data_IF_846184016130
#
_entry.id   IF_846184016130
#
_cell.length_a   1.000
_cell.length_b   1.000
_cell.length_c   1.000
_cell.angle_alpha   90.00
_cell.angle_beta   90.00
_cell.angle_gamma   90.00
#
_symmetry.space_group_name_H-M   'P 1'
#
loop_
_entity.id
_entity.type
_entity.pdbx_description
1 polymer ?
#
# COMPACT_ATOMS: atom_id res chain seq x y z
N UNK A 1 3.68 -12.53 -7.70
CA UNK A 1 3.61 -10.75 -7.74
C UNK A 1 3.77 -10.26 -5.74
N UNK A 2 3.22 -10.74 -5.21
CA UNK A 2 3.08 -10.68 -3.67
C UNK A 2 4.53 -11.02 -2.95
N UNK A 3 5.09 -12.01 -2.86
CA UNK A 3 6.65 -12.19 -2.58
C UNK A 3 7.76 -11.42 -2.86
N UNK A 4 7.72 -11.07 -4.30
CA UNK A 4 8.71 -10.33 -4.74
C UNK A 4 8.89 -9.05 -4.60
N UNK A 5 7.43 -8.74 -4.52
CA UNK A 5 7.43 -7.29 -4.24
C UNK A 5 7.69 -7.10 -2.61
N UNK A 6 7.48 -8.17 -1.93
CA UNK A 6 7.94 -7.62 -0.73
C UNK A 6 8.90 -7.87 -0.21
N UNK A 7 9.82 -8.52 -1.03
CA UNK A 7 11.61 -8.29 -1.05
C UNK A 7 11.96 -7.27 -1.48
N UNK A 8 11.70 -6.85 -2.39
CA UNK A 8 11.60 -5.12 -3.29
C UNK A 8 11.10 -4.35 -2.22
N UNK A 9 10.44 -4.21 -1.62
CA UNK A 9 10.30 -3.04 -0.44
C UNK A 9 11.53 -3.44 0.58
N UNK A 10 12.12 -4.53 1.18
CA UNK A 10 13.08 -4.52 2.12
C UNK A 10 14.37 -4.52 1.32
N UNK A 11 14.58 -4.33 0.25
CA UNK A 11 15.92 -3.94 -0.38
C UNK A 11 16.16 -2.63 -1.09
N UNK A 12 14.42 -2.10 -1.23
CA UNK A 12 14.49 -0.52 -1.65
C UNK A 12 14.92 0.09 -0.28
N UNK A 13 14.07 -0.03 1.07
CA UNK A 13 14.22 0.74 2.16
C UNK A 13 15.72 0.21 2.79
N UNK A 14 16.53 -0.38 2.58
CA UNK A 14 17.25 -1.02 3.16
C UNK A 14 18.76 0.09 2.36
N UNK A 15 18.47 -0.03 1.12
CA UNK A 15 19.30 0.75 0.50
C UNK A 15 18.97 2.30 0.31
N UNK A 16 17.87 2.72 0.37
CA UNK A 16 17.59 4.19 0.92
C UNK A 16 18.34 4.81 2.38
N UNK A 17 18.14 3.59 3.19
CA UNK A 17 18.94 4.47 4.97
C UNK A 17 20.58 4.02 4.55
N UNK A 18 21.02 2.91 4.06
CA UNK A 18 22.23 2.67 3.20
C UNK A 18 22.63 4.02 2.94
N UNK A 19 22.12 4.88 1.95
CA UNK A 19 22.76 5.54 0.75
C UNK A 19 22.40 7.04 1.33
N UNK A 20 20.76 7.16 1.52
CA UNK A 20 20.76 8.56 1.95
C UNK A 20 20.13 8.97 3.28
N UNK A 21 20.41 8.21 4.25
CA UNK A 21 20.27 8.62 6.02
C UNK A 21 21.57 8.71 6.07
N UNK A 22 21.48 10.15 6.93
CA UNK A 22 22.47 10.77 8.28
C UNK A 22 22.34 10.67 9.48
N UNK A 23 22.82 9.97 9.95
CA UNK A 23 22.43 9.93 11.31
C UNK A 23 22.20 11.31 12.62
N UNK A 24 23.02 12.01 11.73
CA UNK A 24 22.98 13.59 12.38
C UNK A 24 21.68 14.18 12.30
N UNK A 25 21.36 14.14 11.14
CA UNK A 25 20.20 14.47 10.36
C UNK A 25 19.05 14.25 10.27
N UNK A 26 18.46 12.68 10.31
CA UNK A 26 17.42 11.73 10.39
C UNK A 26 17.55 10.88 11.47
N UNK A 27 16.13 11.25 12.04
CA UNK A 27 15.59 10.70 13.61
C UNK A 27 15.10 9.75 13.60
N UNK A 28 14.89 9.38 14.31
CA UNK A 28 13.59 8.45 14.51
C UNK A 28 12.37 9.43 15.08
N UNK A 29 11.18 8.79 14.84
CA UNK A 29 9.99 9.76 15.30
C UNK A 29 9.58 8.57 16.52
N UNK A 30 9.90 7.43 16.37
CA UNK A 30 9.31 6.83 17.79
C UNK A 30 8.06 5.64 17.38
N UNK A 31 7.34 5.42 17.93
CA UNK A 31 6.17 4.45 17.22
C UNK A 31 5.56 4.74 16.50
N UNK A 32 5.24 4.21 15.29
CA UNK A 32 4.61 3.84 14.62
C UNK A 32 3.54 2.89 14.21
N UNK A 33 2.25 3.37 13.89
CA UNK A 33 1.26 2.15 13.55
C UNK A 33 1.31 2.13 11.97
N UNK A 34 1.19 0.67 11.77
CA UNK A 34 1.26 0.36 10.11
C UNK A 34 0.04 -0.28 10.37
N UNK A 35 -1.12 0.26 9.22
CA UNK A 35 -2.85 -0.73 8.77
C UNK A 35 -2.33 -0.82 6.92
N UNK A 36 -2.20 -2.18 7.24
CA UNK A 36 -2.35 -2.51 5.79
C UNK A 36 -3.55 -3.36 5.23
N UNK A 37 -3.66 -3.25 4.40
CA UNK A 37 -4.87 -3.80 3.30
C UNK A 37 -4.89 -5.07 2.96
N UNK A 38 -6.14 -5.61 2.42
CA UNK A 38 -6.56 -7.34 2.37
C UNK A 38 -6.14 -7.43 1.22
N UNK A 39 -5.97 -6.49 -0.08
CA UNK A 39 -5.60 -6.84 -1.89
C UNK A 39 -4.22 -7.42 -1.54
N UNK A 40 -3.10 -6.87 -0.62
CA UNK A 40 -1.93 -6.95 -0.83
C UNK A 40 -1.10 -7.37 0.45
N UNK A 41 -1.50 -8.27 0.71
CA UNK A 41 -1.84 -8.82 3.04
C UNK A 41 -0.16 -9.15 3.10
N UNK A 42 0.83 -9.45 2.20
CA UNK A 42 2.16 -9.39 2.49
C UNK A 42 3.14 -8.21 1.83
N UNK A 43 2.58 -7.95 0.35
CA UNK A 43 3.96 -7.07 0.26
C UNK A 43 3.85 -5.23 0.89
N UNK A 44 2.32 -4.89 0.77
CA UNK A 44 2.02 -3.89 1.54
C UNK A 44 2.52 -3.76 3.00
N UNK A 45 1.65 -4.79 3.37
CA UNK A 45 2.20 -5.30 4.88
C UNK A 45 3.77 -4.97 5.24
N UNK A 46 4.55 -5.80 4.41
CA UNK A 46 6.04 -5.69 4.92
C UNK A 46 6.28 -4.69 4.35
N UNK A 47 6.00 -3.70 3.32
CA UNK A 47 6.44 -2.81 3.19
C UNK A 47 6.75 -1.38 4.19
N UNK A 48 5.39 -1.11 4.51
CA UNK A 48 5.06 -0.53 5.69
C UNK A 48 5.93 -0.74 7.01
N UNK A 49 6.39 -1.38 7.20
CA UNK A 49 6.84 -2.58 8.64
C UNK A 49 8.45 -1.78 8.22
N UNK A 50 8.98 -2.28 6.87
CA UNK A 50 10.22 -2.51 6.63
C UNK A 50 10.20 -0.40 6.48
N UNK A 51 9.72 -0.15 6.03
CA UNK A 51 10.09 1.65 5.80
C UNK A 51 10.09 1.88 7.20
N UNK A 52 9.11 1.93 8.24
CA UNK A 52 9.27 2.29 9.64
C UNK A 52 10.71 1.84 11.03
N UNK A 53 10.98 0.53 10.45
CA UNK A 53 11.96 0.26 11.03
C UNK A 53 13.20 0.17 10.28
N UNK A 54 13.47 0.47 9.42
CA UNK A 54 14.58 0.93 8.70
C UNK A 54 14.91 2.26 8.73
N UNK A 55 14.00 3.34 8.65
CA UNK A 55 14.31 4.80 9.41
C UNK A 55 14.16 4.80 10.56
N UNK A 56 14.09 3.39 11.88
CA UNK A 56 14.98 3.51 13.13
C UNK A 56 13.55 3.69 14.39
N UNK A 57 12.63 3.50 13.42
CA UNK A 57 10.78 3.14 14.51
C UNK A 57 10.90 1.74 14.91
N UNK A 58 9.86 1.85 16.02
CA UNK A 58 9.64 0.87 16.22
C UNK A 58 8.02 0.83 15.58
N UNK A 59 7.31 -0.40 15.70
CA UNK A 59 6.03 -0.69 14.85
C UNK A 59 5.01 -1.58 15.36
N UNK A 60 4.15 -1.17 15.92
CA UNK A 60 2.42 -1.28 15.81
C UNK A 60 1.61 -2.04 14.52
N UNK A 61 1.74 -3.61 14.10
CA UNK A 61 1.28 -3.85 13.02
C UNK A 61 0.42 -4.57 13.16
N UNK A 62 -0.92 -3.69 12.12
CA UNK A 62 -2.17 -3.83 12.34
C UNK A 62 -2.57 -4.24 10.61
N UNK A 63 -2.90 -5.52 10.30
CA UNK A 63 -3.31 -6.49 9.21
C UNK A 63 -4.88 -5.84 8.57
N UNK A 64 -5.02 -6.27 7.71
CA UNK A 64 -6.45 -6.47 7.64
C UNK A 64 -6.99 -7.69 8.21
N UNK A 65 -8.55 -7.40 8.56
CA UNK A 65 -8.82 -8.21 9.48
C UNK A 65 -9.19 -9.82 8.85
N UNK A 66 -9.20 -9.66 7.40
CA UNK A 66 -9.31 -11.04 6.77
C UNK A 66 -7.95 -11.63 6.53
N UNK A 67 -6.84 -10.90 6.36
CA UNK A 67 -5.87 -11.80 6.19
C UNK A 67 -4.66 -11.76 7.52
N UNK A 68 -5.30 -12.09 8.57
CA UNK A 68 -3.96 -11.57 9.69
C UNK A 68 -2.84 -13.14 9.71
N UNK A 69 -3.40 -14.39 9.32
CA UNK A 69 -2.36 -15.24 9.66
C UNK A 69 -1.43 -14.81 8.47
N UNK A 70 -1.29 -14.22 6.94
CA UNK A 70 -0.45 -14.06 6.32
C UNK A 70 0.63 -13.08 6.67
N UNK A 71 -0.06 -12.01 7.47
CA UNK A 71 0.66 -10.96 8.29
C UNK A 71 1.84 -11.69 9.60
N UNK A 72 1.04 -12.63 9.85
CA UNK A 72 1.89 -13.78 11.26
C UNK A 72 3.01 -14.19 10.54
N UNK A 73 2.77 -15.02 9.67
CA UNK A 73 3.83 -15.29 9.12
C UNK A 73 5.21 -14.48 8.50
N UNK A 74 4.31 -13.15 8.00
CA UNK A 74 5.56 -12.41 7.74
C UNK A 74 6.31 -11.69 8.76
N UNK A 75 5.55 -11.41 9.88
CA UNK A 75 6.29 -10.95 11.18
C UNK A 75 7.15 -11.92 11.55
N UNK A 76 7.18 -13.08 12.22
CA UNK A 76 8.01 -14.51 12.21
C UNK A 76 9.14 -14.43 11.34
N UNK A 77 9.06 -14.08 9.82
CA UNK A 77 10.01 -14.62 9.16
C UNK A 77 11.09 -12.95 9.25
N UNK A 78 10.56 -11.87 9.36
CA UNK A 78 11.47 -11.18 10.18
C UNK A 78 12.01 -10.94 11.45
N UNK A 79 11.37 -11.71 12.30
CA UNK A 79 12.42 -12.16 13.81
C UNK A 79 13.31 -12.91 13.61
N UNK A 80 12.59 -14.18 12.60
CA UNK A 80 13.82 -15.09 12.00
C UNK A 80 15.10 -14.99 11.48
N UNK A 81 14.61 -13.39 10.66
CA UNK A 81 15.98 -13.08 9.96
C UNK A 81 16.91 -12.10 11.27
N UNK A 82 16.34 -11.82 12.53
CA UNK A 82 17.27 -10.99 13.05
C UNK A 82 16.35 -9.88 13.67
N UNK A 83 15.48 -9.32 13.16
CA UNK A 83 14.52 -7.91 13.29
C UNK A 83 14.29 -8.37 15.27
N UNK A 84 14.83 -7.45 16.09
CA UNK A 84 14.36 -7.73 17.92
C UNK A 84 12.63 -7.83 17.95
N UNK A 85 12.49 -8.75 18.71
CA UNK A 85 11.14 -8.86 18.81
C UNK A 85 10.19 -7.51 19.94
N UNK A 86 11.11 -6.92 20.22
CA UNK A 86 10.61 -5.31 21.21
C UNK A 86 10.15 -4.14 19.89
N UNK A 87 10.88 -4.33 18.59
CA UNK A 87 10.30 -3.17 17.66
C UNK A 87 9.21 -3.34 17.11
N UNK A 88 8.71 -4.91 16.39
CA UNK A 88 7.53 -5.24 15.92
C UNK A 88 7.02 -5.96 16.92
N UNK A 89 5.04 -4.97 16.56
CA UNK A 89 4.49 -6.17 17.32
C UNK A 89 3.25 -6.34 16.65
N UNK A 90 2.46 -7.65 16.26
CA UNK A 90 1.61 -8.00 15.73
C UNK A 90 0.32 -7.45 16.23
N UNK A 91 -0.40 -6.55 15.87
CA UNK A 91 -1.67 -6.33 16.56
C UNK A 91 -3.12 -6.60 15.89
N UNK A 92 -3.62 -7.88 15.28
CA UNK A 92 -4.80 -8.38 14.52
C UNK A 92 -6.00 -7.82 15.45
N UNK A 93 -6.67 -7.41 14.65
CA UNK A 93 -8.37 -7.10 15.10
C UNK A 93 -9.06 -6.27 14.34
N UNK A 94 -10.23 -5.74 14.76
CA UNK A 94 -10.74 -5.01 13.77
C UNK A 94 -10.45 -3.58 13.85
N UNK A 95 -10.81 -2.51 12.77
CA UNK A 95 -10.32 -1.22 12.24
C UNK A 95 -10.76 -0.58 13.39
N UNK A 96 -12.20 -0.67 13.68
CA UNK A 96 -13.36 0.03 14.24
C UNK A 96 -13.03 0.42 16.17
N UNK A 97 -12.15 -0.62 16.40
CA UNK A 97 -11.34 -1.19 17.88
C UNK A 97 -10.24 -1.27 17.50
N UNK A 98 -9.50 -2.33 17.37
CA UNK A 98 -8.33 -1.80 17.57
C UNK A 98 -7.27 -0.72 16.74
N UNK A 99 -7.21 -0.59 15.51
CA UNK A 99 -7.06 0.90 14.96
C UNK A 99 -7.63 1.82 15.23
N UNK A 100 -8.99 2.28 15.86
CA UNK A 100 -9.00 3.10 16.36
C UNK A 100 -8.44 3.60 17.81
N UNK A 101 -7.96 2.51 18.55
CA UNK A 101 -7.62 2.82 19.95
C UNK A 101 -6.05 3.43 19.97
N UNK A 102 -5.48 2.00 18.58
CA UNK A 102 -3.91 2.38 18.38
C UNK A 102 -3.68 3.94 17.63
N UNK A 103 -4.34 4.80 16.80
CA UNK A 103 -4.29 5.68 16.43
C UNK A 103 -4.84 7.09 17.52
N UNK A 104 -5.74 6.62 18.29
CA UNK A 104 -5.94 7.21 19.07
C UNK A 104 -4.92 7.85 20.46
N UNK A 105 -3.67 6.93 20.60
CA UNK A 105 -3.04 6.75 21.57
C UNK A 105 -1.73 8.05 21.25
N UNK A 106 -1.85 8.41 22.44
CA UNK A 106 -0.37 9.66 22.47
C UNK A 106 0.75 9.35 22.63
N UNK A 107 1.30 7.90 22.66
CA UNK A 107 2.65 7.20 22.38
C UNK A 107 2.86 7.28 20.71
N UNK A 108 1.86 6.62 20.33
CA UNK A 108 1.86 6.89 18.63
C UNK A 108 2.67 8.08 17.83
N UNK A 109 3.61 8.27 17.52
CA UNK A 109 4.42 9.40 16.57
C UNK A 109 4.14 9.44 14.65
N UNK A 110 3.53 8.65 14.80
CA UNK A 110 3.08 8.74 12.89
C UNK A 110 2.12 7.03 12.56
N UNK A 111 1.09 7.37 11.53
CA UNK A 111 0.68 5.96 11.16
C UNK A 111 0.48 6.41 9.72
N UNK A 112 1.39 5.21 9.27
CA UNK A 112 1.28 4.32 7.80
C UNK A 112 -0.26 3.43 7.85
N UNK A 113 -1.11 3.95 6.79
CA UNK A 113 -2.02 3.42 6.16
C UNK A 113 -2.29 3.10 4.76
N UNK A 114 -2.82 2.25 4.41
CA UNK A 114 -3.37 1.89 2.61
C UNK A 114 -4.67 0.91 3.29
N UNK A 115 -5.53 1.79 2.44
CA UNK A 115 -6.81 1.43 2.23
C UNK A 115 -8.01 2.23 1.24
N UNK A 116 -9.37 2.51 2.34
CA UNK A 116 -10.30 2.96 1.47
C UNK A 116 -9.60 4.63 1.93
N UNK A 117 -10.37 5.36 0.71
CA UNK A 117 -10.56 7.16 1.22
C UNK A 117 -11.15 7.60 2.27
N UNK A 118 -12.66 6.72 2.42
CA UNK A 118 -13.09 7.51 4.15
C UNK A 118 -12.30 6.92 5.16
N UNK A 119 -11.71 5.57 5.45
CA UNK A 119 -10.47 6.03 6.71
C UNK A 119 -9.92 6.29 6.85
N UNK A 120 -9.12 6.51 5.62
CA UNK A 120 -7.84 7.93 5.51
C UNK A 120 -8.32 9.15 6.13
N UNK A 121 -9.88 9.55 5.32
CA UNK A 121 -9.83 10.76 5.61
C UNK A 121 -10.85 11.06 6.93
N UNK A 122 -10.84 9.80 7.94
CA UNK A 122 -11.51 9.74 9.11
C UNK A 122 -9.97 9.65 10.40
N UNK A 123 -8.90 8.82 9.46
CA UNK A 123 -7.58 8.99 10.42
C UNK A 123 -7.37 10.37 10.71
N UNK A 124 -7.45 10.85 9.25
CA UNK A 124 -6.64 12.51 9.25
C UNK A 124 -7.45 13.50 9.99
N UNK A 125 -9.05 13.38 10.17
CA UNK A 125 -9.30 13.90 11.16
C UNK A 125 -9.09 13.82 13.38
N UNK A 126 -8.97 12.50 12.53
CA UNK A 126 -8.52 12.19 14.18
C UNK A 126 -7.39 12.61 14.87
N UNK A 127 -6.58 12.86 14.13
CA UNK A 127 -4.72 12.89 14.55
C UNK A 127 -4.59 14.48 14.03
N UNK A 128 -4.77 15.01 12.90
CA UNK A 128 -4.81 16.07 12.71
C UNK A 128 -4.43 17.35 13.90
N UNK A 129 -5.05 17.56 15.31
CA UNK A 129 -5.40 18.00 16.20
C UNK A 129 -4.27 17.68 17.57
N UNK A 130 -3.39 16.50 16.76
CA UNK A 130 -2.28 15.88 17.36
C UNK A 130 -0.92 16.62 17.48
N UNK A 131 -0.62 17.68 18.37
CA UNK A 131 0.84 17.56 17.93
C UNK A 131 1.24 17.86 18.70
N UNK A 132 3.15 17.63 18.32
CA UNK A 132 4.76 17.08 19.44
C UNK A 132 4.73 17.98 19.76
N UNK A 133 5.51 17.99 21.10
CA UNK A 133 6.35 19.37 21.81
C UNK A 133 6.75 20.40 20.96
N UNK A 134 7.12 21.02 19.89
CA UNK A 134 7.40 21.42 18.75
C UNK A 134 6.21 22.05 18.05
N UNK A 135 4.68 21.52 18.47
CA UNK A 135 3.73 21.83 17.51
C UNK A 135 3.39 21.14 16.47
N UNK A 136 4.32 20.24 15.67
CA UNK A 136 4.20 19.76 14.60
C UNK A 136 3.14 18.66 14.64
N UNK A 137 2.27 18.43 13.77
CA UNK A 137 1.19 17.60 13.63
C UNK A 137 1.90 15.76 13.37
N UNK A 138 0.92 14.95 13.95
CA UNK A 138 1.58 13.37 13.85
C UNK A 138 1.47 13.39 12.67
N UNK A 139 2.28 12.75 11.81
CA UNK A 139 2.57 12.48 10.70
C UNK A 139 1.81 11.33 10.25
N UNK A 140 0.66 11.57 8.97
CA UNK A 140 -0.19 9.99 8.31
C UNK A 140 0.30 10.20 7.05
N UNK A 141 1.08 8.78 6.58
CA UNK A 141 0.69 8.70 5.21
C UNK A 141 0.24 7.43 4.83
N UNK A 142 -0.68 7.83 4.02
CA UNK A 142 -2.06 7.04 3.49
C UNK A 142 -1.98 7.09 1.97
N UNK A 143 -1.83 5.73 1.57
CA UNK A 143 -2.48 5.09 0.21
C UNK A 143 -3.72 4.87 0.19
N UNK A 144 -4.11 5.37 -0.77
CA UNK A 144 -5.76 5.08 -0.92
C UNK A 144 -5.91 4.38 -2.37
N UNK A 145 -7.36 4.26 -2.71
CA UNK A 145 -7.88 4.10 -4.42
C UNK A 145 -7.69 5.24 -5.24
N UNK A 146 -7.56 5.44 -6.78
CA UNK A 146 -7.36 6.19 -7.10
C UNK A 146 -8.25 5.95 -8.81
N UNK A 147 -8.62 6.92 -9.61
CA UNK A 147 -9.16 7.05 -10.79
C UNK A 147 -8.19 6.98 -11.53
N UNK A 148 -7.02 6.22 -11.64
CA UNK A 148 -6.10 5.72 -12.71
C UNK A 148 -6.39 5.96 -14.33
N UNK A 149 -5.86 6.62 -14.80
CA UNK A 149 -6.21 6.46 -15.99
C UNK A 149 -4.95 6.18 -17.58
N UNK A 150 -5.12 5.50 -18.44
CA UNK A 150 -4.66 5.52 -19.42
C UNK A 150 -4.81 6.56 -20.51
N UNK A 151 -3.81 6.79 -21.02
CA UNK A 151 -3.79 7.79 -22.24
C UNK A 151 -3.18 7.40 -23.27
N UNK A 152 -3.69 7.25 -24.63
CA UNK A 152 -3.40 6.27 -25.69
C UNK A 152 -3.30 7.40 -26.50
N UNK A 153 -2.29 7.37 -27.53
CA UNK A 153 -2.33 8.28 -28.39
C UNK A 153 -1.86 7.49 -30.03
N UNK A 154 -2.24 8.49 -31.11
CA UNK A 154 -2.21 7.33 -32.43
C UNK A 154 -0.96 7.19 -32.83
N UNK A 155 0.00 7.27 -32.40
CA UNK A 155 1.31 5.92 -32.16
C UNK A 155 1.39 4.92 -31.32
N UNK A 156 0.54 4.63 -30.50
CA UNK A 156 0.78 3.21 -29.92
C UNK A 156 0.07 2.12 -30.79
N UNK A 157 0.73 1.21 -30.73
CA UNK A 157 0.44 -0.24 -31.17
C UNK A 157 -1.02 -0.63 -30.18
N UNK A 158 -2.14 -1.15 -30.95
CA UNK A 158 -3.12 -1.23 -30.27
C UNK A 158 -3.40 -2.35 -30.24
N UNK A 159 -2.52 -3.55 -30.62
CA UNK A 159 -2.40 -4.65 -29.80
C UNK A 159 -2.34 -5.06 -28.36
N UNK A 160 -1.29 -4.18 -28.12
CA UNK A 160 -0.27 -4.13 -27.02
C UNK A 160 -1.48 -3.17 -26.04
N UNK A 161 -1.55 -1.93 -26.46
CA UNK A 161 -3.11 -1.40 -25.33
C UNK A 161 -4.10 -2.53 -24.96
N UNK A 162 -4.65 -2.93 -25.87
CA UNK A 162 -5.55 -3.95 -25.57
C UNK A 162 -5.05 -5.18 -24.29
N UNK A 163 -3.81 -5.60 -24.77
CA UNK A 163 -3.33 -6.20 -23.62
C UNK A 163 -3.68 -5.85 -22.29
N UNK A 164 -2.69 -4.43 -22.30
CA UNK A 164 -2.27 -3.24 -21.26
C UNK A 164 -3.48 -3.64 -20.09
N UNK A 165 -4.68 -2.84 -21.33
CA UNK A 165 -5.96 -2.47 -20.21
C UNK A 165 -6.42 -3.65 -20.12
N UNK A 166 -6.26 -5.00 -20.45
CA UNK A 166 -6.87 -6.19 -19.68
C UNK A 166 -6.47 -6.41 -18.50
N UNK A 167 -4.87 -6.06 -18.87
CA UNK A 167 -4.24 -6.87 -17.53
C UNK A 167 -4.15 -5.93 -16.29
N UNK A 168 -4.31 -4.38 -16.71
CA UNK A 168 -4.25 -3.53 -15.76
C UNK A 168 -5.91 -3.37 -15.12
N UNK A 169 -6.77 -3.31 -16.01
CA UNK A 169 -8.26 -3.03 -15.20
C UNK A 169 -8.58 -4.32 -14.27
N UNK A 170 -8.86 -5.79 -15.34
CA UNK A 170 -9.22 -6.95 -14.29
C UNK A 170 -8.40 -7.76 -13.64
N UNK A 171 -6.94 -7.42 -13.53
CA UNK A 171 -6.31 -8.59 -13.10
C UNK A 171 -6.82 -8.72 -11.43
N UNK A 172 -6.89 -9.40 -10.68
CA UNK A 172 -7.42 -9.56 -9.41
C UNK A 172 -8.92 -9.02 -9.09
N UNK A 173 -9.55 -9.30 -10.38
CA UNK A 173 -10.84 -8.43 -10.21
C UNK A 173 -10.94 -7.18 -10.63
N UNK A 174 -9.66 -6.40 -10.64
CA UNK A 174 -9.72 -5.06 -10.54
C UNK A 174 -9.55 -4.26 -9.30
N UNK A 175 -8.94 -5.32 -8.33
CA UNK A 175 -9.27 -5.23 -6.96
C UNK A 175 -7.69 -4.21 -6.43
N UNK A 176 -7.33 -3.59 -7.24
CA UNK A 176 -6.06 -2.89 -6.67
C UNK A 176 -6.31 -1.38 -7.24
N UNK A 177 -5.90 -0.58 -6.09
CA UNK A 177 -5.40 0.82 -5.90
C UNK A 177 -4.71 1.39 -7.40
N UNK A 178 -4.18 0.30 -7.96
CA UNK A 178 -3.81 0.75 -9.55
C UNK A 178 -3.81 0.75 -10.33
N UNK A 179 -5.57 -0.34 -10.39
CA UNK A 179 -5.95 -0.70 -11.84
C UNK A 179 -6.77 0.43 -12.23
N UNK A 180 -6.46 0.01 -13.72
CA UNK A 180 -7.38 0.90 -15.04
C UNK A 180 -8.68 1.24 -14.56
N UNK A 181 -8.72 2.93 -14.58
CA UNK A 181 -10.32 3.04 -14.23
C UNK A 181 -10.94 3.80 -15.74
N UNK A 182 -10.15 4.64 -16.20
CA UNK A 182 -10.38 5.30 -17.19
C UNK A 182 -9.37 5.03 -18.79
N UNK A 183 -10.12 5.04 -19.46
CA UNK A 183 -9.15 4.59 -21.16
C UNK A 183 -9.66 5.92 -21.85
N UNK A 184 -8.49 6.72 -22.22
CA UNK A 184 -8.38 7.59 -22.53
C UNK A 184 -7.68 7.16 -24.21
N UNK A 185 -8.66 8.11 -25.27
CA UNK A 185 -8.37 7.09 -26.57
C UNK A 185 -7.86 8.59 -27.40
N UNK A 186 -7.49 8.74 -28.40
CA UNK A 186 -7.18 9.34 -29.25
C UNK A 186 -8.05 9.51 -30.61
N UNK A 187 -8.83 10.30 -30.46
CA UNK A 187 -9.95 9.99 -31.62
C UNK A 187 -10.05 9.28 -32.61
N UNK A 188 -8.89 9.42 -33.63
CA UNK A 188 -8.42 8.94 -34.76
C UNK A 188 -8.33 6.90 -34.53
N UNK A 189 -7.74 6.80 -33.34
CA UNK A 189 -7.30 5.37 -33.17
C UNK A 189 -8.74 4.60 -32.58
N UNK A 190 -9.55 5.82 -31.72
CA UNK A 190 -10.36 4.94 -31.13
C UNK A 190 -11.32 4.42 -31.30
N UNK A 191 -11.98 4.24 -32.13
CA UNK A 191 -13.33 3.23 -32.75
C UNK A 191 -12.58 1.90 -32.86
N UNK A 192 -11.38 1.61 -33.52
CA UNK A 192 -10.68 0.37 -33.67
C UNK A 192 -10.08 -0.21 -32.31
N UNK A 193 -9.35 0.55 -31.91
CA UNK A 193 -8.61 0.45 -30.04
C UNK A 193 -10.39 -0.66 -29.65
N UNK A 194 -11.01 0.34 -29.34
CA UNK A 194 -12.24 -0.70 -28.88
C UNK A 194 -13.45 -1.39 -29.47
N UNK A 195 -13.20 -1.77 -31.07
CA UNK A 195 -13.64 -2.90 -31.50
C UNK A 195 -12.36 -4.18 -30.86
N UNK A 196 -11.42 -3.72 -31.06
CA UNK A 196 -10.21 -5.13 -30.39
C UNK A 196 -10.44 -5.13 -28.84
N UNK A 197 -10.73 -4.10 -28.15
CA UNK A 197 -11.01 -4.19 -26.90
C UNK A 197 -12.26 -5.12 -26.46
N UNK A 198 -13.19 -4.86 -26.93
CA UNK A 198 -14.38 -5.36 -27.00
C UNK A 198 -14.57 -7.28 -27.22
N UNK A 199 -13.62 -7.09 -28.33
CA UNK A 199 -13.31 -8.80 -28.47
C UNK A 199 -12.74 -9.89 -27.86
N UNK A 200 -11.42 -8.73 -27.33
CA UNK A 200 -10.57 -9.78 -26.31
C UNK A 200 -11.63 -9.33 -24.85
N UNK A 201 -12.35 -8.41 -24.65
CA UNK A 201 -13.02 -8.89 -23.55
C UNK A 201 -14.26 -10.39 -23.37
N UNK A 202 -14.61 -10.44 -24.59
CA UNK A 202 -15.73 -11.53 -24.86
C UNK A 202 -14.69 -12.64 -24.63
N UNK A 203 -13.49 -12.92 -24.88
CA UNK A 203 -12.65 -14.02 -25.01
C UNK A 203 -12.24 -14.06 -23.15
N UNK A 204 -12.73 -13.45 -22.59
CA UNK A 204 -12.19 -13.57 -20.52
C UNK A 204 -13.03 -14.39 -20.35
N UNK A 205 -12.65 -15.54 -19.54
CA UNK A 205 -13.48 -16.27 -18.66
C UNK A 205 -13.38 -15.44 -16.80
N UNK A 206 -14.63 -15.56 -16.65
CA UNK A 206 -14.81 -15.50 -15.41
C UNK A 206 -15.22 -16.74 -14.43
N UNK A 207 -14.91 -16.50 -13.68
CA UNK A 207 -15.09 -17.84 -12.83
C UNK A 207 -14.62 -17.50 -11.20
N UNK A 208 -14.76 -18.59 -10.63
CA UNK A 208 -13.57 -19.03 -9.33
C UNK A 208 -12.71 -19.39 -9.67
N UNK A 209 -11.24 -18.68 -9.09
CA UNK A 209 -9.91 -18.94 -9.53
C UNK A 209 -9.37 -20.05 -8.74
#
# INVERSE_FOLDING_TARGET
AEVREAVDFLHYYAGQVRDDFDNETHRPLGLFVCISPWNFPLAIFTGQIAAALAAGNSVLAQPAEQTPLLAAQGVTILLEAGVPAGVVQLLPGRGETVGAKLTSDNRVRGVMFTGSTEVASLLQRNIATRLDAQGRPTPLIAETGGMNAMIVDSSALTEQVVVDVLASAFDSAGQRCSALRVLCLQDDVADHTLKMLRGAMAECRMGNP
#
